data_IF_959166967378
#
_entry.id   IF_959166967378
#
_cell.length_a   1.000
_cell.length_b   1.000
_cell.length_c   1.000
_cell.angle_alpha   90.00
_cell.angle_beta   90.00
_cell.angle_gamma   90.00
#
_symmetry.space_group_name_H-M   'P 1'
#
loop_
_entity.id
_entity.type
_entity.pdbx_description
1 polymer ?
#
# COMPACT_ATOMS: atom_id res chain seq x y z
N UNK A 1 7.73 10.41 -21.02
CA UNK A 1 6.33 10.25 -20.28
C UNK A 1 6.17 8.74 -20.14
N UNK A 2 6.91 8.24 -19.63
CA UNK A 2 6.31 6.78 -19.53
C UNK A 2 6.65 5.81 -18.01
N UNK A 3 7.28 6.70 -17.24
CA UNK A 3 7.69 6.34 -15.89
C UNK A 3 6.27 6.90 -15.21
N UNK A 4 5.17 7.57 -15.33
CA UNK A 4 4.56 8.15 -14.43
C UNK A 4 3.26 7.25 -14.62
N UNK A 5 3.36 6.41 -15.68
CA UNK A 5 2.12 5.47 -16.28
C UNK A 5 2.39 3.76 -15.50
N UNK A 6 3.55 3.54 -15.56
CA UNK A 6 3.80 2.36 -14.64
C UNK A 6 3.63 2.82 -13.64
N UNK A 7 4.35 4.01 -12.48
CA UNK A 7 3.43 4.19 -11.00
C UNK A 7 2.12 4.04 -10.79
N UNK A 8 1.43 4.45 -11.71
CA UNK A 8 -0.11 4.55 -11.72
C UNK A 8 -0.31 3.22 -11.52
N UNK A 9 -0.38 2.18 -12.62
CA UNK A 9 -0.86 1.15 -12.76
C UNK A 9 0.01 -0.33 -11.82
N UNK A 10 0.80 0.31 -11.17
CA UNK A 10 1.16 -0.44 -9.32
C UNK A 10 0.71 -0.51 -8.05
N UNK A 11 0.27 1.30 -8.32
CA UNK A 11 -0.45 1.38 -6.73
C UNK A 11 -2.14 1.57 -7.02
N UNK A 12 -2.95 1.59 -7.94
CA UNK A 12 -3.71 1.47 -8.29
C UNK A 12 -4.92 0.33 -7.67
N UNK A 13 -4.16 -0.46 -7.09
CA UNK A 13 -5.23 -1.67 -6.51
C UNK A 13 -5.80 -1.40 -4.77
N UNK A 14 -6.26 -0.61 -4.56
CA UNK A 14 -7.76 -0.61 -3.80
C UNK A 14 -8.74 0.45 -3.93
N UNK A 15 -10.20 -0.27 -4.21
CA UNK A 15 -11.25 1.06 -4.12
C UNK A 15 -11.41 2.00 -3.12
N UNK A 16 -11.64 3.10 -3.44
CA UNK A 16 -10.97 4.41 -2.40
C UNK A 16 -9.73 5.00 -1.81
N UNK A 17 -8.69 4.51 -1.81
CA UNK A 17 -7.24 5.05 -1.83
C UNK A 17 -7.25 5.99 -3.17
N UNK A 18 -7.24 5.63 -4.29
CA UNK A 18 -6.32 6.70 -5.62
C UNK A 18 -7.01 8.04 -5.58
N UNK A 19 -8.46 8.29 -5.09
CA UNK A 19 -8.85 9.34 -4.67
C UNK A 19 -8.52 10.48 -4.17
N UNK A 20 -7.74 9.73 -2.75
CA UNK A 20 -7.06 10.56 -1.93
C UNK A 20 -5.92 11.00 -2.46
N UNK A 21 -4.82 9.93 -2.61
CA UNK A 21 -3.59 10.36 -3.42
C UNK A 21 -3.49 11.38 -4.01
N UNK A 22 -4.78 10.89 -5.59
CA UNK A 22 -4.98 12.69 -7.06
C UNK A 22 -5.19 13.71 -5.83
N UNK A 23 -5.89 14.05 -4.83
CA UNK A 23 -6.28 15.24 -4.26
C UNK A 23 -4.73 15.52 -3.36
N UNK A 24 -4.04 14.47 -2.89
CA UNK A 24 -2.52 14.84 -2.58
C UNK A 24 -1.57 15.58 -3.38
N UNK A 25 -1.70 15.00 -4.65
CA UNK A 25 -0.61 15.71 -5.78
C UNK A 25 -1.08 16.44 -6.52
N UNK A 26 -2.85 17.02 -6.71
CA UNK A 26 -3.10 18.24 -6.79
C UNK A 26 -2.45 19.38 -6.27
N UNK A 27 -2.77 19.07 -4.31
CA UNK A 27 -2.31 20.15 -3.48
C UNK A 27 -0.71 20.44 -4.05
N UNK A 28 -0.13 19.49 -4.21
CA UNK A 28 1.55 19.56 -4.05
C UNK A 28 1.60 20.62 -5.61
N UNK A 29 0.86 20.22 -6.40
CA UNK A 29 1.44 20.53 -7.79
C UNK A 29 1.05 22.10 -7.56
N UNK A 30 -0.31 22.44 -7.20
CA UNK A 30 -0.79 24.17 -6.85
C UNK A 30 0.29 24.51 -5.63
N UNK A 31 0.75 23.93 -4.76
CA UNK A 31 2.23 24.69 -4.41
C UNK A 31 3.63 24.75 -5.05
N UNK A 32 3.74 24.00 -6.07
CA UNK A 32 4.46 24.33 -6.81
C UNK A 32 4.51 25.54 -7.95
N UNK A 33 3.04 25.48 -8.24
CA UNK A 33 2.48 26.55 -9.39
C UNK A 33 2.53 28.13 -8.94
N UNK A 34 1.96 28.25 -7.74
CA UNK A 34 2.27 29.21 -6.47
C UNK A 34 3.89 29.89 -5.96
N UNK A 35 4.71 28.90 -6.02
CA UNK A 35 5.88 29.01 -6.43
C UNK A 35 6.20 28.39 -4.74
N UNK A 36 5.58 28.28 -3.44
CA UNK A 36 5.69 28.23 -2.91
C UNK A 36 6.20 26.64 -2.32
N UNK A 37 7.61 26.90 -2.04
CA UNK A 37 8.73 25.69 -2.18
C UNK A 37 8.38 25.17 -0.92
N UNK A 38 8.21 25.93 0.40
CA UNK A 38 8.34 25.45 1.62
C UNK A 38 6.77 24.39 1.83
N UNK A 39 5.81 25.13 1.23
CA UNK A 39 4.80 23.80 1.64
C UNK A 39 4.59 22.98 0.57
N UNK A 40 5.09 23.08 -0.52
CA UNK A 40 5.56 22.46 -1.54
C UNK A 40 6.12 20.74 -0.61
N UNK A 41 7.56 21.20 0.01
CA UNK A 41 7.96 20.69 0.55
C UNK A 41 7.86 19.86 2.14
N UNK A 42 7.10 20.56 2.88
CA UNK A 42 6.23 20.11 3.92
C UNK A 42 5.36 18.77 3.27
N UNK A 43 3.90 18.94 1.92
CA UNK A 43 3.27 18.31 1.48
C UNK A 43 3.96 17.11 0.80
N UNK A 44 4.55 17.11 0.12
CA UNK A 44 5.99 16.24 -0.15
C UNK A 44 6.45 15.15 0.90
N UNK A 45 7.02 15.82 1.99
CA UNK A 45 7.39 14.82 3.12
C UNK A 45 6.33 13.72 3.57
N UNK A 46 4.94 14.67 4.04
CA UNK A 46 3.52 13.88 4.39
C UNK A 46 3.42 12.80 3.45
N UNK A 47 3.46 13.23 2.16
CA UNK A 47 3.01 12.50 1.28
C UNK A 47 4.17 10.73 1.43
N UNK A 48 4.79 11.00 1.71
CA UNK A 48 5.93 10.06 1.25
C UNK A 48 6.02 9.16 2.74
N UNK A 49 6.06 9.68 3.80
CA UNK A 49 5.82 9.05 4.99
C UNK A 49 4.24 8.72 4.54
N UNK A 50 3.49 9.07 4.58
CA UNK A 50 1.76 8.20 4.36
C UNK A 50 2.33 6.74 3.56
N UNK A 51 2.86 7.16 2.28
CA UNK A 51 3.38 5.79 1.50
C UNK A 51 3.80 4.89 1.85
N UNK A 52 5.24 5.53 3.05
CA UNK A 52 5.81 3.82 3.75
C UNK A 52 4.98 3.42 4.14
N UNK A 53 4.93 3.98 5.58
CA UNK A 53 3.32 3.29 6.19
C UNK A 53 2.68 2.42 5.54
N UNK A 54 1.92 2.79 4.59
CA UNK A 54 1.40 1.99 3.56
C UNK A 54 1.40 0.48 3.51
N UNK A 55 2.99 0.62 2.94
CA UNK A 55 3.48 -0.39 2.35
C UNK A 55 3.78 -0.89 3.73
N UNK A 56 4.59 -0.64 4.37
CA UNK A 56 5.19 -1.48 5.69
C UNK A 56 3.30 -2.35 6.17
N UNK A 57 2.46 -1.73 6.47
CA UNK A 57 1.32 -2.33 6.96
C UNK A 57 0.45 -3.49 5.95
N UNK A 58 1.19 -3.32 4.39
CA UNK A 58 0.75 -4.45 3.54
C UNK A 58 1.76 -5.55 3.62
N UNK A 59 2.85 -5.13 3.67
CA UNK A 59 4.01 -6.28 4.25
C UNK A 59 3.75 -7.27 5.46
N UNK A 60 3.02 -6.10 6.45
CA UNK A 60 3.20 -7.01 7.41
C UNK A 60 1.78 -8.07 7.48
N UNK A 61 0.63 -7.47 6.68
CA UNK A 61 -0.48 -7.97 6.54
C UNK A 61 -0.23 -9.35 5.52
N UNK A 62 0.40 -9.57 4.45
CA UNK A 62 1.17 -10.51 4.05
C UNK A 62 1.87 -11.37 4.57
N UNK A 63 2.62 -10.87 5.63
CA UNK A 63 3.65 -11.94 6.36
C UNK A 63 2.97 -12.70 7.43
N UNK A 64 1.60 -11.91 8.30
CA UNK A 64 0.66 -12.61 8.98
C UNK A 64 -0.07 -14.21 8.12
N UNK A 65 -0.87 -13.46 7.05
CA UNK A 65 -1.32 -14.04 5.79
C UNK A 65 -0.57 -15.68 5.30
N UNK A 66 0.50 -15.61 5.75
CA UNK A 66 1.43 -16.65 5.15
C UNK A 66 1.66 -17.81 6.83
N UNK A 67 1.81 -16.91 7.95
CA UNK A 67 2.20 -17.73 9.02
C UNK A 67 0.56 -18.63 9.54
N UNK A 68 -0.44 -17.81 8.93
CA UNK A 68 -1.38 -19.03 9.53
C UNK A 68 -1.66 -19.74 8.98
N UNK A 69 -1.15 -21.05 8.15
CA UNK A 69 -1.58 -21.45 6.98
C UNK A 69 -0.45 -22.79 7.38
N UNK A 70 -0.29 -23.14 8.63
CA UNK A 70 0.47 -24.41 8.37
C UNK A 70 0.33 -25.06 10.10
N UNK A 71 -0.36 -25.39 10.56
CA UNK A 71 -1.04 -25.44 11.74
C UNK A 71 -2.02 -26.16 12.58
N UNK A 72 -2.71 -27.17 11.57
CA UNK A 72 -3.25 -28.58 11.97
C UNK A 72 -3.87 -29.39 11.32
N UNK A 73 -3.27 -30.81 10.77
CA UNK A 73 -3.66 -31.76 11.16
C UNK A 73 -2.65 -32.77 11.88
N UNK A 74 -2.75 -32.95 12.98
CA UNK A 74 -2.85 -34.65 13.72
C UNK A 74 -3.64 -35.14 13.88
N UNK A 75 -4.29 -36.23 13.08
CA UNK A 75 -5.39 -37.06 13.66
C UNK A 75 -4.91 -38.50 12.93
N UNK A 76 -3.85 -39.52 12.82
CA UNK A 76 -4.27 -40.55 13.10
C UNK A 76 -5.33 -41.04 14.16
N UNK A 77 -6.24 -41.93 13.00
CA UNK A 77 -6.99 -42.81 14.43
C UNK A 77 -7.44 -43.36 12.83
N UNK A 78 -6.46 -44.86 13.03
CA UNK A 78 -7.05 -46.70 13.05
C UNK A 78 -8.19 -47.16 12.65
N UNK A 79 -8.24 -48.31 12.35
CA UNK A 79 -9.49 -49.37 11.84
C UNK A 79 -10.66 -48.56 11.07
N UNK A 80 -10.67 -49.36 9.92
CA UNK A 80 -11.91 -49.85 9.43
C UNK A 80 -11.71 -51.42 8.69
N UNK A 81 -12.56 -52.12 9.25
CA UNK A 81 -12.44 -54.05 8.85
C UNK A 81 -13.28 -54.09 7.48
N UNK A 82 -13.21 -54.47 6.78
CA UNK A 82 -14.09 -55.19 5.73
C UNK A 82 -13.25 -56.37 5.35
#
# INVERSE_FOLDING_TARGET
YQLMRMYRNKFSAHKGRPHRALIEHQRILSAIAERDGELAEILMRRHIRAARLNIEQRVEQSAQSADSGTVAAPIDKGAQRG
#
